data_IF_024098202275
#
_entry.id   IF_024098202275
#
_cell.length_a   1.000
_cell.length_b   1.000
_cell.length_c   1.000
_cell.angle_alpha   90.00
_cell.angle_beta   90.00
_cell.angle_gamma   90.00
#
_symmetry.space_group_name_H-M   'P 1'
#
loop_
_entity.id
_entity.type
_entity.pdbx_description
1 polymer ?
#
# COMPACT_ATOMS: atom_id res chain seq x y z
N UNK A 1 43.38 43.53 48.14
CA UNK A 1 42.34 42.31 47.97
C UNK A 1 41.24 42.08 46.98
N UNK A 2 41.38 42.57 45.39
CA UNK A 2 40.22 42.77 44.34
C UNK A 2 40.46 41.85 43.68
N UNK A 3 41.46 40.68 43.52
CA UNK A 3 41.47 39.23 42.32
C UNK A 3 40.79 38.16 42.72
N UNK A 4 40.87 38.16 44.16
CA UNK A 4 39.02 37.12 44.65
C UNK A 4 37.66 37.38 43.74
N UNK A 5 37.23 38.25 43.89
CA UNK A 5 35.69 38.59 43.56
C UNK A 5 35.88 38.58 41.82
N UNK A 6 36.52 38.78 40.86
CA UNK A 6 36.20 38.68 39.47
C UNK A 6 36.40 37.37 39.37
N UNK A 7 37.37 36.51 40.17
CA UNK A 7 37.50 35.33 39.96
C UNK A 7 36.08 34.31 40.19
N UNK A 8 35.14 34.69 41.35
CA UNK A 8 34.53 34.11 41.23
C UNK A 8 32.73 34.47 40.61
N UNK A 9 32.80 35.80 40.00
CA UNK A 9 31.78 36.37 38.72
C UNK A 9 32.25 35.71 37.78
N UNK A 10 33.69 35.55 37.15
CA UNK A 10 33.77 34.38 36.07
C UNK A 10 32.92 33.00 35.92
N UNK A 11 33.27 32.53 37.36
CA UNK A 11 33.13 30.59 37.23
C UNK A 11 31.55 30.59 37.47
N UNK A 12 31.10 31.81 37.96
CA UNK A 12 29.29 31.79 38.25
C UNK A 12 28.76 31.79 36.54
N UNK A 13 29.38 32.90 35.70
CA UNK A 13 28.76 32.93 34.67
C UNK A 13 28.99 31.66 33.24
N UNK A 14 30.16 31.18 33.74
CA UNK A 14 30.60 29.84 33.08
C UNK A 14 29.61 28.92 33.21
N UNK A 15 29.75 28.42 34.52
CA UNK A 15 28.82 27.76 34.97
C UNK A 15 27.67 27.77 34.71
N UNK A 16 26.92 29.33 34.79
CA UNK A 16 25.44 28.90 33.80
C UNK A 16 25.40 29.15 32.53
N UNK A 17 26.59 29.48 31.51
CA UNK A 17 26.17 29.39 30.47
C UNK A 17 26.61 27.44 29.94
N UNK A 18 27.22 27.01 30.97
CA UNK A 18 27.33 25.36 30.90
C UNK A 18 25.87 24.71 31.34
N UNK A 19 25.27 25.29 32.09
CA UNK A 19 23.86 24.53 32.42
C UNK A 19 22.81 25.01 31.19
N UNK A 20 22.68 26.00 30.96
CA UNK A 20 21.75 26.51 29.70
C UNK A 20 22.23 25.18 28.29
N UNK A 21 23.29 25.35 28.44
CA UNK A 21 23.88 24.79 27.11
C UNK A 21 23.73 23.07 26.81
N UNK A 22 23.64 22.43 28.59
CA UNK A 22 23.64 21.17 28.38
C UNK A 22 21.97 21.32 28.35
N UNK A 23 21.18 21.95 28.51
CA UNK A 23 19.52 21.64 28.82
C UNK A 23 19.50 21.89 27.16
N UNK A 24 19.67 22.82 26.50
CA UNK A 24 19.73 22.64 25.10
C UNK A 24 20.04 21.37 24.13
N UNK A 25 21.24 21.21 24.82
CA UNK A 25 21.49 19.85 23.91
C UNK A 25 20.75 18.58 24.28
N UNK A 26 20.36 19.04 25.45
CA UNK A 26 19.58 17.04 26.12
C UNK A 26 18.03 17.56 25.24
N UNK A 27 17.51 18.39 24.91
CA UNK A 27 16.45 18.95 24.44
C UNK A 27 16.43 18.37 22.82
N UNK A 28 17.64 18.75 22.48
CA UNK A 28 18.21 18.59 20.80
C UNK A 28 17.95 17.11 21.05
N UNK A 29 18.87 16.18 21.54
CA UNK A 29 18.77 14.77 21.67
C UNK A 29 17.26 14.42 21.47
N UNK A 30 16.70 14.68 22.20
CA UNK A 30 15.19 13.97 22.44
C UNK A 30 14.41 14.20 21.24
N UNK A 31 14.78 15.44 20.60
CA UNK A 31 14.21 15.63 19.27
C UNK A 31 14.86 14.64 18.06
N UNK A 32 15.76 14.53 18.20
CA UNK A 32 16.61 13.88 17.29
C UNK A 32 16.07 12.26 17.63
N UNK A 33 15.92 12.09 18.61
CA UNK A 33 15.46 10.44 18.82
C UNK A 33 13.98 10.46 18.58
N UNK A 34 12.97 11.34 19.01
CA UNK A 34 11.86 11.35 18.37
C UNK A 34 11.28 11.63 16.69
N UNK A 35 12.30 12.23 16.24
CA UNK A 35 12.27 12.55 14.69
C UNK A 35 12.57 11.38 14.05
N UNK A 36 13.61 10.96 14.73
CA UNK A 36 14.44 9.80 14.26
C UNK A 36 12.70 8.37 14.69
N UNK A 37 12.55 8.34 15.27
CA UNK A 37 11.33 7.45 15.32
C UNK A 37 10.36 7.66 14.71
N UNK A 38 9.84 8.67 14.34
CA UNK A 38 8.92 9.37 13.14
C UNK A 38 8.95 8.84 11.81
N UNK A 39 10.35 9.02 11.75
CA UNK A 39 10.91 8.49 10.24
C UNK A 39 10.97 6.98 10.18
N UNK A 40 11.48 6.43 11.39
CA UNK A 40 11.52 5.06 11.46
C UNK A 40 10.00 4.15 10.99
N UNK A 41 8.95 4.75 11.98
CA UNK A 41 7.33 4.59 11.26
C UNK A 41 6.73 4.76 10.23
N UNK A 42 7.23 6.10 9.70
CA UNK A 42 6.93 6.34 8.80
C UNK A 42 7.46 5.70 7.53
N UNK A 43 8.26 5.07 7.42
CA UNK A 43 9.09 4.00 6.68
C UNK A 43 8.33 2.85 6.46
N UNK A 44 7.80 2.54 8.03
CA UNK A 44 7.59 0.90 8.16
C UNK A 44 6.23 0.76 7.44
N UNK A 45 5.54 1.91 7.35
CA UNK A 45 4.03 2.40 7.25
C UNK A 45 4.46 2.11 5.44
N UNK A 46 4.79 2.78 4.86
CA UNK A 46 5.16 2.42 3.45
C UNK A 46 5.61 1.38 3.00
N UNK A 47 6.39 0.81 3.65
CA UNK A 47 7.04 -0.88 3.13
C UNK A 47 5.49 -1.77 2.85
N UNK A 48 4.54 -1.40 4.34
CA UNK A 48 3.68 -2.00 4.67
C UNK A 48 2.44 -1.91 3.43
N UNK A 49 2.40 -1.25 3.08
CA UNK A 49 1.83 -0.45 1.94
C UNK A 49 1.88 -0.66 0.53
N UNK A 50 3.51 -0.87 0.09
CA UNK A 50 3.97 -1.59 -0.58
C UNK A 50 3.87 -2.65 -1.05
N UNK A 51 4.38 -3.79 0.36
CA UNK A 51 3.67 -4.90 0.16
C UNK A 51 2.40 -5.51 -0.34
N UNK A 52 1.60 -4.57 0.39
CA UNK A 52 0.12 -5.33 -0.12
C UNK A 52 -0.10 -4.68 -1.33
N UNK A 53 -0.02 -3.38 -2.18
CA UNK A 53 0.00 -3.39 -3.27
C UNK A 53 0.94 -4.36 -4.48
N UNK A 54 2.15 -4.53 -3.72
CA UNK A 54 2.66 -5.42 -4.64
C UNK A 54 1.96 -6.62 -4.44
N UNK A 55 1.14 -7.35 -3.45
CA UNK A 55 0.59 -8.63 -3.42
C UNK A 55 -0.71 -8.86 -4.58
N UNK A 56 -1.28 -7.21 -4.30
CA UNK A 56 -2.57 -7.35 -5.53
C UNK A 56 -1.86 -7.36 -7.07
N UNK A 57 -1.29 -6.67 -7.01
CA UNK A 57 -0.16 -6.89 -8.60
C UNK A 57 -0.03 -8.07 -9.01
N UNK A 58 0.22 -8.89 -8.41
CA UNK A 58 0.87 -9.77 -8.51
C UNK A 58 -0.28 -10.87 -9.06
N UNK A 59 -1.54 -11.03 -8.65
CA UNK A 59 -2.37 -11.44 -8.68
C UNK A 59 -3.26 -11.42 -9.78
N UNK A 60 -3.15 -9.52 -9.88
CA UNK A 60 -3.29 -9.50 -11.08
C UNK A 60 -3.18 -9.54 -12.46
N UNK A 61 -1.58 -9.93 -12.30
CA UNK A 61 -0.47 -10.50 -12.98
C UNK A 61 -0.59 -11.90 -13.68
N UNK A 62 -0.85 -12.62 -12.51
CA UNK A 62 -1.14 -13.89 -12.49
C UNK A 62 -2.28 -14.42 -13.63
N UNK A 63 -3.42 -13.43 -13.01
CA UNK A 63 -4.59 -13.62 -13.96
C UNK A 63 -4.92 -12.93 -15.10
N UNK A 64 -4.30 -11.59 -15.82
CA UNK A 64 -4.30 -11.44 -17.02
C UNK A 64 -2.66 -12.43 -18.04
N UNK A 65 -1.83 -13.09 -17.02
CA UNK A 65 -1.00 -13.98 -17.75
C UNK A 65 -2.22 -15.61 -18.48
N UNK A 66 -3.00 -15.76 -16.82
CA UNK A 66 -3.74 -16.45 -17.63
C UNK A 66 -5.16 -16.68 -18.59
N UNK A 67 -5.08 -15.44 -19.09
CA UNK A 67 -6.28 -15.16 -19.91
C UNK A 67 -6.88 -16.08 -20.69
N UNK A 68 -6.31 -16.76 -21.08
CA UNK A 68 -6.26 -17.65 -22.57
C UNK A 68 -6.98 -19.29 -21.61
N UNK A 69 -6.60 -19.46 -20.50
CA UNK A 69 -7.15 -20.63 -19.99
C UNK A 69 -7.80 -20.48 -18.54
N UNK A 70 -9.10 -20.00 -18.31
CA UNK A 70 -9.76 -19.80 -17.47
C UNK A 70 -9.77 -21.12 -16.42
N UNK A 71 -9.89 -22.24 -16.59
CA UNK A 71 -10.03 -23.55 -16.69
C UNK A 71 -8.51 -24.35 -15.76
N UNK A 72 -7.51 -23.22 -15.96
CA UNK A 72 -6.36 -23.55 -15.67
C UNK A 72 -6.22 -23.72 -13.74
N UNK A 73 -5.24 -24.45 -13.09
CA UNK A 73 -5.42 -24.30 -11.97
C UNK A 73 -4.60 -23.06 -11.62
N UNK A 74 -3.52 -22.05 -12.02
CA UNK A 74 -3.09 -21.27 -12.09
C UNK A 74 -4.04 -20.43 -12.11
N UNK A 75 -5.10 -19.76 -12.74
CA UNK A 75 -5.80 -19.13 -13.06
C UNK A 75 -7.12 -18.99 -11.72
N UNK A 76 -7.59 -20.56 -11.62
CA UNK A 76 -8.70 -21.03 -10.53
C UNK A 76 -7.73 -19.92 -9.30
N UNK A 77 -6.57 -20.60 -9.27
CA UNK A 77 -5.37 -20.30 -7.75
C UNK A 77 -5.20 -18.77 -7.24
N UNK A 78 -5.25 -17.87 -8.48
CA UNK A 78 -4.97 -16.33 -8.45
C UNK A 78 -6.19 -15.39 -8.06
N UNK A 79 -7.48 -16.41 -9.00
CA UNK A 79 -8.85 -16.14 -8.68
C UNK A 79 -9.56 -15.79 -7.55
N UNK A 80 -8.91 -16.91 -6.40
CA UNK A 80 -9.50 -17.27 -5.29
C UNK A 80 -8.95 -17.27 -4.00
N UNK A 81 -7.26 -16.42 -4.78
CA UNK A 81 -6.67 -15.19 -3.85
C UNK A 81 -7.69 -13.65 -3.78
N UNK A 82 -8.32 -13.59 -4.90
CA UNK A 82 -8.67 -12.18 -5.09
C UNK A 82 -9.39 -11.88 -3.37
N UNK A 83 -10.26 -12.23 -3.12
CA UNK A 83 -10.98 -12.04 -1.69
C UNK A 83 -10.18 -11.89 -0.67
N UNK A 84 -8.72 -12.74 -0.66
CA UNK A 84 -8.12 -12.04 0.33
C UNK A 84 -6.92 -10.80 0.30
N UNK A 85 -6.49 -10.76 -0.47
CA UNK A 85 -5.46 -9.88 -0.64
C UNK A 85 -6.60 -8.82 -1.44
N UNK A 86 -7.74 -8.63 -1.89
CA UNK A 86 -8.13 -7.30 -2.03
C UNK A 86 -9.34 -6.95 -1.24
N UNK A 87 -9.27 -7.62 0.00
CA UNK A 87 -9.98 -7.67 1.55
C UNK A 87 -10.60 -5.94 2.09
N UNK A 88 -9.74 -5.00 1.29
CA UNK A 88 -9.90 -3.79 1.54
C UNK A 88 -10.34 -2.79 0.68
N UNK A 89 -11.03 -3.57 -0.46
CA UNK A 89 -11.33 -2.70 -1.44
C UNK A 89 -12.66 -3.42 -1.74
N UNK A 90 -14.18 -2.44 -1.36
CA UNK A 90 -14.95 -2.85 -1.50
C UNK A 90 -15.89 -3.21 -2.96
N UNK A 91 -14.68 -2.45 -4.02
CA UNK A 91 -15.63 -2.90 -5.39
C UNK A 91 -14.94 -3.81 -5.75
N UNK A 92 -13.90 -4.08 -5.52
CA UNK A 92 -13.32 -5.72 -5.78
C UNK A 92 -14.14 -6.77 -5.87
N UNK A 93 -14.53 -6.63 -4.28
CA UNK A 93 -15.04 -7.40 -3.44
C UNK A 93 -16.66 -7.60 -4.31
N UNK A 94 -17.28 -6.33 -4.61
CA UNK A 94 -18.20 -6.77 -4.99
C UNK A 94 -18.32 -6.98 -6.19
N UNK A 95 -17.44 -6.96 -7.02
CA UNK A 95 -17.56 -7.21 -8.66
C UNK A 95 -17.34 -9.04 -8.23
N UNK A 96 -16.56 -9.58 -7.68
CA UNK A 96 -16.30 -11.03 -7.41
C UNK A 96 -17.33 -11.35 -6.95
N UNK A 97 -18.04 -11.37 -5.79
CA UNK A 97 -19.29 -11.81 -5.32
C UNK A 97 -20.05 -11.41 -6.63
N UNK A 98 -20.21 -10.65 -7.51
CA UNK A 98 -21.16 -10.70 -8.45
C UNK A 98 -21.34 -11.80 -9.63
N UNK A 99 -19.57 -11.85 -9.86
CA UNK A 99 -18.58 -13.40 -10.86
C UNK A 99 -19.59 -14.46 -10.65
N UNK A 100 -19.09 -14.61 -8.90
CA UNK A 100 -19.61 -15.75 -8.46
C UNK A 100 -21.10 -16.29 -8.39
N UNK A 101 -21.87 -15.32 -7.64
CA UNK A 101 -23.36 -15.31 -7.75
C UNK A 101 -24.12 -15.35 -8.94
N UNK A 102 -23.51 -14.96 -9.86
CA UNK A 102 -24.07 -15.33 -11.56
C UNK A 102 -23.37 -16.61 -12.22
N UNK A 103 -21.78 -17.33 -12.06
CA UNK A 103 -21.54 -18.60 -12.39
C UNK A 103 -21.81 -19.77 -11.62
N UNK A 104 -22.95 -19.31 -10.44
CA UNK A 104 -23.66 -20.73 -9.84
C UNK A 104 -25.16 -20.58 -10.07
N UNK A 105 -25.22 -19.71 -10.58
CA UNK A 105 -26.71 -20.06 -11.72
C UNK A 105 -27.08 -20.79 -12.67
N UNK A 106 -27.89 -21.61 -12.88
CA UNK A 106 -28.16 -22.82 -13.89
C UNK A 106 -27.76 -22.38 -15.09
N UNK A 107 -28.65 -20.99 -15.85
CA UNK A 107 -28.37 -20.61 -16.41
C UNK A 107 -27.05 -19.62 -16.64
N UNK A 108 -25.93 -19.98 -17.41
CA UNK A 108 -25.01 -19.38 -17.59
C UNK A 108 -24.68 -18.82 -19.17
N UNK A 109 -24.91 -17.69 -19.26
CA UNK A 109 -24.56 -16.97 -20.82
C UNK A 109 -22.89 -16.53 -20.81
N UNK A 110 -22.24 -17.24 -20.97
CA UNK A 110 -20.77 -17.01 -21.30
C UNK A 110 -20.45 -15.77 -22.32
N UNK A 111 -20.97 -15.00 -22.49
CA UNK A 111 -20.96 -13.40 -22.77
C UNK A 111 -20.84 -12.49 -21.70
N UNK A 112 -22.41 -12.85 -21.15
CA UNK A 112 -22.25 -12.16 -19.74
C UNK A 112 -21.50 -12.59 -18.33
N UNK A 113 -20.72 -14.09 -18.34
CA UNK A 113 -19.93 -14.60 -17.49
C UNK A 113 -18.56 -13.56 -17.85
N UNK A 114 -18.07 -13.08 -19.53
CA UNK A 114 -16.96 -12.48 -19.69
C UNK A 114 -17.17 -11.24 -19.42
N UNK A 115 -18.06 -10.43 -19.14
CA UNK A 115 -18.74 -9.34 -18.94
C UNK A 115 -18.13 -8.87 -17.86
N UNK A 116 -18.50 -9.82 -16.60
CA UNK A 116 -18.55 -10.00 -15.53
C UNK A 116 -16.97 -10.39 -14.99
N UNK A 117 -16.09 -10.77 -15.40
CA UNK A 117 -14.81 -10.83 -15.30
C UNK A 117 -13.75 -10.17 -15.61
N UNK A 118 -14.78 -9.17 -16.82
CA UNK A 118 -13.84 -7.91 -17.45
C UNK A 118 -14.24 -6.99 -16.15
N UNK A 119 -14.90 -6.62 -15.88
CA UNK A 119 -15.91 -5.61 -14.61
C UNK A 119 -14.63 -5.63 -13.14
N UNK A 120 -14.54 -7.31 -13.06
CA UNK A 120 -13.50 -7.54 -11.70
C UNK A 120 -12.34 -7.22 -12.41
N UNK A 121 -11.53 -7.27 -13.33
CA UNK A 121 -10.46 -6.82 -13.71
C UNK A 121 -10.15 -4.94 -14.07
N UNK A 122 -11.54 -4.70 -14.36
CA UNK A 122 -11.41 -2.79 -14.23
C UNK A 122 -11.44 -2.66 -12.70
N UNK A 123 -11.91 -2.88 -11.39
CA UNK A 123 -12.04 -2.51 -10.67
C UNK A 123 -10.57 -2.63 -9.89
N UNK A 124 -9.91 -3.95 -10.49
CA UNK A 124 -8.71 -4.56 -9.96
C UNK A 124 -7.34 -3.35 -10.26
N UNK A 125 -7.77 -2.75 -11.76
CA UNK A 125 -6.96 -1.91 -12.09
C UNK A 125 -7.32 -0.09 -11.49
N UNK A 126 -8.07 -0.21 -11.13
CA UNK A 126 -8.81 1.09 -10.00
C UNK A 126 -8.52 1.19 -8.90
N UNK A 127 -8.63 0.40 -8.12
CA UNK A 127 -8.01 -0.10 -6.73
C UNK A 127 -6.80 0.31 -6.88
N UNK A 128 -5.90 -0.47 -7.82
CA UNK A 128 -3.94 -0.37 -7.77
C UNK A 128 -3.71 0.60 -8.16
N UNK A 129 -5.04 1.82 -8.39
CA UNK A 129 -4.16 3.38 -9.70
C UNK A 129 -3.47 3.13 -10.61
N UNK A 130 -3.47 1.89 -11.36
CA UNK A 130 -3.20 2.21 -12.80
C UNK A 130 -3.58 2.15 -14.04
N UNK A 131 -3.85 3.77 -13.60
CA UNK A 131 -4.84 4.45 -14.20
C UNK A 131 -4.38 5.44 -15.98
N UNK A 132 -2.86 4.86 -16.32
CA UNK A 132 -2.85 5.25 -17.33
C UNK A 132 -2.79 4.79 -19.36
N UNK A 133 -3.23 3.80 -18.81
CA UNK A 133 -3.84 3.34 -20.70
C UNK A 133 -4.53 1.92 -20.60
N UNK A 134 -5.53 1.38 -19.14
CA UNK A 134 -5.96 0.44 -19.58
C UNK A 134 -7.74 1.09 -19.89
N UNK A 135 -7.66 1.26 -20.66
CA UNK A 135 -9.16 1.23 -21.58
C UNK A 135 -9.87 0.16 -21.55
N UNK A 136 -11.15 0.08 -20.78
CA UNK A 136 -12.31 -0.93 -21.01
C UNK A 136 -12.25 -1.67 -22.43
N UNK A 137 -12.23 -1.06 -23.17
CA UNK A 137 -12.31 -1.41 -24.58
C UNK A 137 -10.87 -2.70 -25.15
N UNK A 138 -9.83 -1.86 -24.46
CA UNK A 138 -8.42 -2.97 -24.66
C UNK A 138 -8.41 -4.22 -23.81
N UNK A 139 -8.94 -4.19 -22.46
CA UNK A 139 -9.56 -5.24 -21.60
C UNK A 139 -10.23 -6.21 -22.24
N UNK A 140 -11.48 -5.57 -22.98
CA UNK A 140 -12.97 -6.22 -23.86
C UNK A 140 -11.45 -7.59 -25.10
N UNK A 141 -10.70 -6.71 -25.56
CA UNK A 141 -9.85 -6.78 -27.13
C UNK A 141 -9.12 -8.19 -26.40
N UNK A 142 -8.49 -7.75 -25.43
CA UNK A 142 -7.81 -9.12 -24.30
C UNK A 142 -8.68 -10.33 -23.90
N UNK A 143 -9.57 -10.07 -23.85
CA UNK A 143 -10.70 -11.46 -23.60
C UNK A 143 -11.40 -11.61 -24.81
N UNK A 144 -11.44 -10.77 -25.63
CA UNK A 144 -12.62 -11.21 -27.02
C UNK A 144 -11.91 -11.90 -28.28
N UNK A 145 -10.44 -13.09 -27.72
CA UNK A 145 -10.12 -13.39 -28.35
C UNK A 145 -10.60 -15.13 -28.98
N UNK A 146 -11.52 -15.08 -29.30
CA UNK A 146 -12.42 -16.84 -29.57
C UNK A 146 -12.82 -16.19 -31.05
#
# INVERSE_FOLDING_TARGET
MVGGILGLVGVTITLFYSFFNDKRSKKFQLQLESDNENFQNTLAIQEHERRIWMKKYEVLVQLIGSRYDFSSTEFKRAFNSVPAVFFDSPDVIKSYKNFYSYKSNSSVDDGLANEKLVNIFVEMYRDLEIEENVDETDLEKIFDTN
#
